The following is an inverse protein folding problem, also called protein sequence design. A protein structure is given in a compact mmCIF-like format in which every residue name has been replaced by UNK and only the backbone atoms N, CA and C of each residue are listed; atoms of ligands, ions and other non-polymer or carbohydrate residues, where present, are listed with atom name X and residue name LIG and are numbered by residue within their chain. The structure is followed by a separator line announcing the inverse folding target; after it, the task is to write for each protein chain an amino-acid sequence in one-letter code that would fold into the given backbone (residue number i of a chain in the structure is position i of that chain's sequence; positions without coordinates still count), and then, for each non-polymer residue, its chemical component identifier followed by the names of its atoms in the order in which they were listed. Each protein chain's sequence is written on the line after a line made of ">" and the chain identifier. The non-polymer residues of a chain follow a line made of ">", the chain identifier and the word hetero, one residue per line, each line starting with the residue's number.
data_IF_859919848934
#
_entry.id   IF_859919848934
#
_cell.length_a   1.000
_cell.length_b   1.000
_cell.length_c   1.000
_cell.angle_alpha   90.00
_cell.angle_beta   90.00
_cell.angle_gamma   90.00
#
_symmetry.space_group_name_H-M   'P 1'
#
loop_
_entity.id
_entity.type
_entity.pdbx_description
1 polymer ?
#
# COMPACT_ATOMS: atom_id res chain seq x y z
N UNK A 1 -48.45 6.43 17.14
CA UNK A 1 -49.66 5.38 16.33
C UNK A 1 -48.58 4.17 16.06
N UNK A 2 -48.40 3.38 16.87
CA UNK A 2 -47.43 2.12 17.00
C UNK A 2 -48.40 0.65 16.32
N UNK A 3 -48.01 0.12 15.48
CA UNK A 3 -49.04 -1.00 15.36
C UNK A 3 -47.27 -2.09 14.65
N UNK A 4 -47.20 -3.22 15.28
CA UNK A 4 -47.56 -4.48 14.26
C UNK A 4 -46.39 -4.90 12.90
N UNK A 5 -44.91 -5.25 13.20
CA UNK A 5 -44.76 -6.47 12.49
C UNK A 5 -43.73 -7.10 12.87
N UNK A 6 -44.32 -8.30 14.00
CA UNK A 6 -43.57 -9.47 14.44
C UNK A 6 -44.67 -10.81 14.03
N UNK A 7 -44.90 -11.34 13.26
CA UNK A 7 -45.15 -12.62 12.67
C UNK A 7 -43.95 -13.89 12.36
N UNK A 8 -43.95 -14.04 13.74
CA UNK A 8 -44.00 -15.92 14.23
C UNK A 8 -44.07 -17.06 12.75
N UNK A 9 -42.91 -17.77 12.85
CA UNK A 9 -43.16 -19.20 11.97
C UNK A 9 -41.30 -19.64 12.72
N UNK A 10 -41.89 -20.85 14.18
CA UNK A 10 -41.08 -21.82 14.82
C UNK A 10 -41.62 -22.81 13.10
N UNK A 11 -40.60 -23.82 13.04
CA UNK A 11 -40.68 -24.86 12.83
C UNK A 11 -38.95 -26.07 13.28
N UNK A 12 -39.58 -26.72 13.92
CA UNK A 12 -38.46 -27.59 14.65
C UNK A 12 -37.82 -28.81 13.42
N UNK A 13 -36.93 -29.23 13.24
CA UNK A 13 -36.07 -30.65 12.90
C UNK A 13 -34.91 -30.67 13.79
N UNK A 14 -35.22 -31.60 14.61
CA UNK A 14 -34.54 -32.50 15.79
C UNK A 14 -33.36 -33.72 14.75
N UNK A 15 -32.36 -34.03 14.49
CA UNK A 15 -32.19 -34.29 13.94
C UNK A 15 -30.51 -35.20 15.14
N UNK A 16 -30.98 -36.04 15.68
CA UNK A 16 -30.09 -37.15 17.02
C UNK A 16 -28.80 -37.87 16.19
N UNK A 17 -28.41 -38.13 16.67
CA UNK A 17 -26.83 -39.52 17.47
C UNK A 17 -25.45 -38.60 15.69
N UNK A 18 -24.43 -39.02 16.08
CA UNK A 18 -23.78 -40.12 17.32
C UNK A 18 -22.51 -39.43 17.45
N UNK A 19 -21.89 -39.94 18.86
CA UNK A 19 -20.50 -39.16 18.79
C UNK A 19 -19.81 -41.08 18.91
N UNK A 20 -18.37 -40.59 18.27
CA UNK A 20 -17.62 -41.52 17.62
C UNK A 20 -15.93 -41.20 18.16
N UNK A 21 -15.62 -41.80 19.14
CA UNK A 21 -13.93 -41.66 19.68
C UNK A 21 -13.15 -42.14 18.64
N UNK A 22 -12.01 -41.33 18.63
CA UNK A 22 -10.91 -41.61 17.95
C UNK A 22 -9.72 -40.92 18.63
N UNK A 23 -8.92 -41.23 19.87
CA UNK A 23 -7.68 -41.13 20.08
C UNK A 23 -6.88 -39.50 19.98
N UNK A 24 -6.22 -39.84 20.98
CA UNK A 24 -5.36 -38.24 21.39
C UNK A 24 -4.10 -38.82 20.53
N UNK A 25 -3.91 -38.30 19.83
CA UNK A 25 -2.41 -37.99 19.28
C UNK A 25 -1.58 -36.41 20.18
N UNK A 26 -0.86 -37.07 21.16
CA UNK A 26 0.55 -35.90 21.53
C UNK A 26 1.56 -35.54 20.64
N UNK A 27 1.02 -34.53 20.09
CA UNK A 27 2.18 -33.79 19.14
C UNK A 27 3.20 -32.81 20.07
N UNK A 28 4.18 -33.56 20.26
CA UNK A 28 5.44 -33.04 20.84
C UNK A 28 5.78 -31.47 20.40
N UNK A 29 5.80 -30.35 21.28
CA UNK A 29 6.03 -28.96 20.83
C UNK A 29 7.33 -28.81 20.01
N UNK A 30 6.79 -28.68 18.84
CA UNK A 30 7.92 -28.70 17.86
C UNK A 30 8.08 -27.01 18.16
N UNK A 31 9.38 -26.93 18.47
CA UNK A 31 10.07 -25.48 19.27
C UNK A 31 10.80 -25.28 17.88
N UNK A 32 10.02 -24.77 17.27
CA UNK A 32 10.20 -23.98 15.81
C UNK A 32 11.42 -23.25 15.79
N UNK A 33 12.94 -23.66 15.51
CA UNK A 33 13.91 -22.74 15.60
C UNK A 33 13.35 -21.21 14.93
N UNK A 34 13.46 -20.16 16.17
CA UNK A 34 13.33 -18.85 15.17
C UNK A 34 14.51 -19.08 13.80
N UNK A 35 13.78 -18.70 12.68
CA UNK A 35 14.43 -18.39 11.79
C UNK A 35 14.72 -16.57 11.74
N UNK A 36 15.76 -17.17 12.46
CA UNK A 36 16.83 -15.47 12.71
C UNK A 36 16.65 -14.96 11.28
N UNK A 37 16.17 -13.86 10.61
CA UNK A 37 16.68 -13.29 9.30
C UNK A 37 17.50 -12.65 9.32
N UNK A 38 17.85 -12.54 8.19
CA UNK A 38 19.78 -12.52 7.52
C UNK A 38 19.86 -11.12 8.44
N UNK A 39 21.42 -10.91 8.83
CA UNK A 39 21.50 -10.07 9.29
C UNK A 39 21.35 -8.56 8.81
N UNK A 40 21.78 -8.78 7.20
CA UNK A 40 21.29 -7.78 5.89
C UNK A 40 20.02 -7.55 5.59
N UNK A 41 18.61 -8.40 6.58
CA UNK A 41 17.41 -7.72 6.17
C UNK A 41 17.00 -6.32 7.17
N UNK A 42 16.28 -5.76 6.26
CA UNK A 42 16.03 -3.99 7.42
C UNK A 42 15.66 -3.98 9.23
N UNK A 43 14.59 -5.36 8.85
CA UNK A 43 14.14 -5.42 10.21
C UNK A 43 14.88 -6.69 10.87
N UNK A 44 16.34 -6.97 10.58
CA UNK A 44 17.11 -7.95 11.31
C UNK A 44 17.67 -7.54 12.63
N UNK A 45 17.76 -6.18 13.02
CA UNK A 45 17.76 -5.62 14.11
C UNK A 45 16.87 -5.28 15.21
N UNK A 46 15.13 -5.04 14.99
CA UNK A 46 14.30 -5.00 15.57
C UNK A 46 13.80 -6.15 16.48
N UNK A 47 13.67 -6.24 17.45
CA UNK A 47 12.70 -7.15 18.70
C UNK A 47 12.07 -7.95 17.86
N UNK A 48 12.13 -9.22 18.67
CA UNK A 48 11.10 -10.32 18.04
C UNK A 48 10.04 -10.15 18.23
N UNK A 49 9.54 -9.83 19.54
CA UNK A 49 8.17 -9.14 20.37
C UNK A 49 7.64 -8.07 19.25
N UNK A 50 8.73 -7.10 18.82
CA UNK A 50 7.81 -6.10 17.81
C UNK A 50 6.91 -6.89 16.68
N UNK A 51 8.31 -7.61 16.26
CA UNK A 51 8.13 -8.02 14.56
C UNK A 51 6.69 -8.98 14.93
N UNK A 52 6.61 -9.75 16.48
CA UNK A 52 5.32 -10.76 15.92
C UNK A 52 3.69 -9.54 16.46
N UNK A 53 4.29 -8.91 16.95
CA UNK A 53 3.41 -7.80 17.08
C UNK A 53 3.01 -7.28 15.35
N UNK A 54 3.27 -6.76 14.81
CA UNK A 54 3.05 -6.51 13.39
C UNK A 54 2.77 -7.10 12.28
N UNK A 55 3.12 -8.81 13.16
CA UNK A 55 2.30 -9.96 12.31
C UNK A 55 1.37 -10.36 12.55
N UNK A 56 0.30 -9.78 13.67
CA UNK A 56 -0.79 -10.37 14.27
C UNK A 56 -2.00 -9.18 13.64
N UNK A 57 -2.88 -9.75 12.76
CA UNK A 57 -3.66 -9.34 11.72
C UNK A 57 -4.76 -8.70 12.90
N UNK A 58 -5.15 -9.08 14.08
CA UNK A 58 -5.66 -8.40 15.02
C UNK A 58 -5.19 -6.96 14.92
N UNK A 59 -3.87 -6.80 15.18
CA UNK A 59 -3.42 -5.67 15.57
C UNK A 59 -2.66 -4.47 14.45
N UNK A 60 -3.54 -4.84 12.71
CA UNK A 60 -3.58 -4.00 11.86
C UNK A 60 -3.99 -2.95 11.69
N UNK A 61 -5.42 -2.99 12.28
CA UNK A 61 -6.09 -1.77 12.85
C UNK A 61 -5.39 -0.70 13.49
N UNK A 62 -4.55 -0.79 13.78
CA UNK A 62 -3.21 -0.10 15.17
C UNK A 62 -1.91 0.11 14.36
N UNK A 63 -1.47 -0.81 14.01
CA UNK A 63 -0.05 -0.79 13.52
C UNK A 63 -0.42 -0.28 12.20
N UNK A 64 -1.37 -0.38 11.38
CA UNK A 64 -1.05 0.75 9.73
C UNK A 64 -0.87 1.95 9.75
N UNK A 65 -1.96 2.41 10.49
CA UNK A 65 -2.21 3.99 10.77
C UNK A 65 -0.48 4.24 11.43
N UNK A 66 -0.47 3.89 12.52
CA UNK A 66 0.50 4.25 12.99
C UNK A 66 1.90 4.24 12.22
N UNK A 67 2.28 3.26 11.88
CA UNK A 67 3.48 3.24 10.73
C UNK A 67 3.30 4.76 9.26
N UNK A 68 2.27 4.71 9.06
CA UNK A 68 1.69 5.70 8.32
C UNK A 68 1.93 7.20 8.72
N UNK A 69 1.32 7.13 10.03
CA UNK A 69 1.80 8.14 10.79
C UNK A 69 2.99 9.14 11.46
N UNK A 70 3.83 7.80 11.42
CA UNK A 70 5.50 7.56 12.19
C UNK A 70 6.36 8.76 12.02
N UNK A 71 6.12 9.57 10.88
CA UNK A 71 6.94 10.62 10.76
C UNK A 71 6.84 11.89 11.49
N UNK A 72 7.46 12.30 12.29
CA UNK A 72 7.18 13.63 13.19
C UNK A 72 6.04 14.89 12.81
N UNK A 73 6.46 15.21 11.28
CA UNK A 73 5.88 16.09 10.83
C UNK A 73 4.31 15.58 10.29
N UNK A 74 3.47 14.26 10.58
CA UNK A 74 2.32 13.79 10.52
C UNK A 74 1.78 13.22 11.70
N UNK A 75 2.23 12.83 12.86
CA UNK A 75 2.21 12.77 14.46
C UNK A 75 1.14 13.27 14.71
N UNK A 76 1.13 14.81 14.23
CA UNK A 76 -0.01 16.03 14.43
C UNK A 76 -1.79 14.77 14.03
N UNK A 77 -1.73 14.65 13.31
CA UNK A 77 -3.01 13.75 12.40
C UNK A 77 -3.53 12.81 13.03
N UNK A 78 -3.08 12.49 14.26
CA UNK A 78 -3.55 11.33 14.86
C UNK A 78 -4.76 11.32 16.15
N UNK A 79 -4.84 12.86 15.55
CA UNK A 79 -5.95 13.45 16.78
C UNK A 79 -7.33 13.37 15.76
N UNK A 80 -7.33 13.30 14.71
CA UNK A 80 -8.09 13.08 13.47
C UNK A 80 -8.92 11.71 13.17
N UNK A 81 -7.69 10.56 13.45
CA UNK A 81 -7.84 9.64 12.94
C UNK A 81 -9.10 9.10 14.05
N UNK A 82 -10.03 8.38 13.06
CA UNK A 82 -11.23 7.70 13.85
C UNK A 82 -11.86 8.84 15.22
N UNK A 83 -11.52 10.09 15.32
CA UNK A 83 -12.18 11.23 16.49
C UNK A 83 -11.08 11.59 17.53
N UNK A 84 -10.04 10.70 17.41
CA UNK A 84 -8.97 10.51 18.77
C UNK A 84 -9.08 9.16 19.05
N UNK A 85 -9.99 7.99 18.52
CA UNK A 85 -10.06 6.93 19.75
C UNK A 85 -8.97 6.37 19.33
N UNK A 86 -8.73 6.22 18.34
CA UNK A 86 -6.95 5.39 18.13
C UNK A 86 -5.55 6.46 18.45
N UNK A 87 -5.96 7.33 18.96
CA UNK A 87 -4.75 8.13 19.58
C UNK A 87 -3.59 7.48 20.46
N UNK A 88 -3.79 6.89 21.80
CA UNK A 88 -3.51 6.06 22.72
C UNK A 88 -2.69 4.80 22.22
N UNK A 89 -3.80 4.03 21.44
CA UNK A 89 -3.01 2.81 20.84
C UNK A 89 -1.70 2.91 19.94
N UNK A 90 -2.25 4.28 18.76
CA UNK A 90 -1.07 4.91 18.16
C UNK A 90 -0.15 4.92 18.88
N UNK A 91 0.13 5.64 19.76
CA UNK A 91 1.03 6.52 20.43
C UNK A 91 2.17 5.32 20.90
N UNK A 92 1.20 4.69 22.09
CA UNK A 92 1.92 3.87 22.92
C UNK A 92 2.61 2.75 21.60
N UNK A 93 2.35 2.63 20.37
CA UNK A 93 2.98 1.62 19.40
C UNK A 93 4.57 2.85 18.77
N UNK A 94 4.53 3.85 18.60
CA UNK A 94 5.49 4.81 18.71
C UNK A 94 6.46 4.57 19.47
N UNK A 95 6.36 4.38 21.07
CA UNK A 95 6.88 4.47 22.32
C UNK A 95 7.63 2.93 22.26
N UNK A 96 6.92 2.32 21.80
CA UNK A 96 6.93 0.44 21.77
C UNK A 96 8.13 0.62 20.79
N UNK A 97 7.98 0.94 19.41
CA UNK A 97 9.02 0.72 18.40
C UNK A 97 10.20 1.49 18.85
N UNK A 98 10.39 2.81 19.20
CA UNK A 98 11.46 3.06 19.73
C UNK A 98 11.68 4.12 17.98
N UNK A 99 13.14 4.41 17.55
CA UNK A 99 13.40 4.85 16.53
C UNK A 99 13.88 4.17 15.33
N UNK A 100 13.34 4.08 14.66
CA UNK A 100 13.42 3.10 13.19
C UNK A 100 13.40 3.72 11.89
N UNK A 101 14.55 3.98 11.41
CA UNK A 101 14.61 3.91 9.71
C UNK A 101 13.55 4.02 9.21
N UNK A 102 13.90 4.93 7.95
CA UNK A 102 13.06 4.76 6.70
C UNK A 102 12.80 3.16 6.44
N UNK A 103 13.70 2.42 5.68
CA UNK A 103 13.90 1.42 5.46
C UNK A 103 12.95 0.12 6.70
N UNK A 104 13.34 0.35 7.82
CA UNK A 104 12.97 0.05 8.58
C UNK A 104 11.46 0.03 8.68
N UNK A 105 10.56 1.32 8.66
CA UNK A 105 9.19 1.64 8.81
C UNK A 105 8.44 1.13 7.49
N UNK A 106 9.50 0.71 6.13
CA UNK A 106 8.60 0.68 5.36
C UNK A 106 8.60 -0.97 4.99
N UNK A 107 9.56 -1.51 5.35
CA UNK A 107 9.44 -3.11 5.44
C UNK A 107 8.76 -3.13 6.36
N UNK A 108 8.29 -2.86 7.98
CA UNK A 108 7.10 -3.09 8.74
C UNK A 108 5.98 -3.04 8.06
N UNK A 109 5.83 -1.93 6.79
CA UNK A 109 4.50 -1.29 6.25
C UNK A 109 3.91 -2.65 5.00
N UNK A 110 5.42 -3.33 4.64
CA UNK A 110 5.01 -4.48 3.70
C UNK A 110 4.80 -5.58 4.89
N UNK A 111 5.17 -5.45 5.79
CA UNK A 111 4.90 -7.07 7.05
C UNK A 111 3.29 -6.76 7.54
N UNK A 112 2.95 -5.59 7.50
CA UNK A 112 1.74 -5.30 7.84
C UNK A 112 0.82 -5.22 6.99
N UNK A 113 1.12 -5.10 5.44
CA UNK A 113 -0.24 -5.38 4.54
C UNK A 113 -0.05 -6.88 3.97
N UNK A 114 1.00 -7.29 4.07
CA UNK A 114 0.70 -9.00 4.00
C UNK A 114 0.33 -9.56 5.30
N UNK A 115 -0.17 -9.03 6.17
CA UNK A 115 -0.32 -9.64 7.31
C UNK A 115 -2.27 -9.01 7.27
N UNK A 116 -2.64 -8.51 6.60
CA UNK A 116 -4.19 -7.82 6.40
C UNK A 116 -5.01 -9.00 6.05
N UNK A 117 -4.57 -9.85 5.01
CA UNK A 117 -5.25 -10.40 3.88
C UNK A 117 -6.22 -11.22 4.88
N UNK A 118 -5.72 -11.96 6.26
CA UNK A 118 -5.89 -13.08 7.50
C UNK A 118 -7.12 -11.98 8.02
N UNK A 119 -7.28 -10.82 8.03
CA UNK A 119 -8.22 -10.10 8.51
C UNK A 119 -10.26 -10.83 7.69
N UNK A 120 -10.86 -11.25 9.00
CA UNK A 120 -12.19 -10.89 8.54
C UNK A 120 -12.97 -9.74 7.68
N UNK A 121 -14.20 -9.92 7.13
CA UNK A 121 -14.96 -9.19 6.87
C UNK A 121 -14.92 -7.87 6.94
N UNK A 122 -14.89 -7.72 8.49
CA UNK A 122 -15.47 -6.37 9.41
C UNK A 122 -14.18 -5.40 9.36
N UNK A 123 -13.27 -6.20 10.32
CA UNK A 123 -11.98 -6.00 10.49
C UNK A 123 -11.63 -5.38 9.26
N UNK A 124 -11.50 -5.65 7.65
CA UNK A 124 -11.21 -5.18 7.05
C UNK A 124 -11.56 -3.54 6.55
N UNK A 125 -13.33 -3.31 6.69
CA UNK A 125 -13.68 -2.46 6.76
C UNK A 125 -13.22 -1.43 7.46
N UNK A 126 -13.35 -1.89 9.01
CA UNK A 126 -12.64 -0.62 9.94
C UNK A 126 -10.92 -0.44 9.57
N UNK A 127 -10.08 -1.50 9.12
CA UNK A 127 -8.82 -0.71 8.80
C UNK A 127 -9.26 0.10 7.56
N UNK A 128 -9.82 0.03 6.69
CA UNK A 128 -9.93 0.59 5.39
C UNK A 128 -10.38 2.39 5.70
N UNK A 129 -11.83 2.26 6.65
CA UNK A 129 -12.25 3.42 7.34
C UNK A 129 -11.14 4.15 7.93
N UNK A 130 -10.47 3.57 9.00
CA UNK A 130 -9.42 4.15 9.46
C UNK A 130 -8.21 4.89 8.59
N UNK A 131 -7.38 4.01 7.61
CA UNK A 131 -6.42 4.67 6.70
C UNK A 131 -7.13 5.67 5.17
N UNK A 132 -8.67 5.58 5.09
CA UNK A 132 -9.43 6.63 4.91
C UNK A 132 -8.89 7.52 5.62
N UNK A 133 -9.47 7.87 6.77
CA UNK A 133 -9.14 8.92 7.49
C UNK A 133 -7.80 9.56 7.91
N UNK A 134 -6.79 8.92 7.40
CA UNK A 134 -5.49 8.84 7.72
C UNK A 134 -5.48 9.58 6.12
N UNK A 135 -5.33 9.25 5.44
CA UNK A 135 -5.59 9.98 3.98
C UNK A 135 -5.65 10.82 4.01
N UNK A 136 -7.32 11.22 3.98
CA UNK A 136 -8.35 12.27 3.87
C UNK A 136 -7.60 13.61 4.79
N UNK A 137 -7.12 13.52 5.71
CA UNK A 137 -6.49 13.98 6.96
C UNK A 137 -4.82 14.37 6.36
N UNK A 138 -4.26 13.91 5.56
CA UNK A 138 -2.93 14.55 5.31
C UNK A 138 -3.62 15.00 3.71
N UNK A 139 -4.06 14.79 3.11
CA UNK A 139 -4.79 15.91 1.83
C UNK A 139 -4.60 14.68 0.39
N UNK A 140 -4.48 15.31 -0.91
CA UNK A 140 -4.21 15.18 -1.87
C UNK A 140 -2.92 14.87 -2.02
N UNK A 141 -2.06 15.73 -1.85
CA UNK A 141 -0.75 15.85 -2.01
C UNK A 141 0.22 15.08 -1.34
N UNK A 142 -0.35 14.31 -0.19
CA UNK A 142 0.36 13.78 0.67
C UNK A 142 0.47 12.05 -0.12
N UNK A 143 1.34 12.01 -1.21
CA UNK A 143 1.91 11.09 -1.73
C UNK A 143 2.08 9.47 -1.37
N UNK A 144 2.85 9.63 -0.13
CA UNK A 144 3.12 8.79 0.57
C UNK A 144 1.86 7.86 1.22
N UNK A 145 1.01 8.37 1.77
CA UNK A 145 -0.22 8.47 2.32
C UNK A 145 -1.35 7.47 1.23
N UNK A 146 -1.45 8.59 0.21
CA UNK A 146 -2.57 8.07 -0.77
C UNK A 146 -2.22 6.48 -1.36
N UNK A 147 -0.54 6.49 -1.51
CA UNK A 147 -0.26 5.10 -1.83
C UNK A 147 0.04 3.93 -1.46
N UNK A 148 -0.23 4.29 0.02
CA UNK A 148 -0.18 2.72 0.89
C UNK A 148 -1.92 2.78 1.13
N UNK A 149 -2.86 3.80 1.01
CA UNK A 149 -4.21 3.49 0.67
C UNK A 149 -4.65 3.01 -0.35
N UNK A 150 -4.23 3.51 -1.87
CA UNK A 150 -4.03 2.41 -2.85
C UNK A 150 -3.79 1.44 -2.37
N UNK A 151 -2.58 1.15 -2.39
CA UNK A 151 -2.16 -0.30 -2.31
C UNK A 151 -3.13 -1.33 -1.22
N UNK A 152 -3.32 -1.10 -0.39
CA UNK A 152 -3.95 -1.58 0.94
C UNK A 152 -5.62 -1.84 0.41
N UNK A 153 -6.27 -0.52 -0.42
CA UNK A 153 -7.44 -0.95 -1.28
C UNK A 153 -7.28 -1.90 -2.15
N UNK A 154 -6.41 -2.22 -2.94
CA UNK A 154 -6.18 -3.33 -4.14
C UNK A 154 -6.16 -4.58 -3.41
N UNK A 155 -5.33 -4.96 -2.10
CA UNK A 155 -4.87 -6.10 -1.15
C UNK A 155 -6.49 -6.46 -0.98
N UNK A 156 -6.99 -5.90 -0.16
CA UNK A 156 -8.19 -5.92 0.14
C UNK A 156 -9.80 -6.14 -0.49
N UNK A 157 -9.84 -5.54 -2.30
CA UNK A 157 -10.65 -5.43 -2.45
C UNK A 157 -11.02 -6.34 -4.16
N UNK A 158 -11.79 -7.22 -4.15
CA UNK A 158 -11.73 -7.49 -5.15
C UNK A 158 -11.65 -7.34 -6.48
N UNK A 159 -10.70 -8.06 -7.27
CA UNK A 159 -10.16 -7.17 -8.50
C UNK A 159 -11.48 -6.84 -9.13
N UNK A 160 -11.25 -5.41 -9.60
CA UNK A 160 -12.13 -5.38 -10.52
C UNK A 160 -12.83 -5.49 -11.66
N UNK A 161 -13.38 -5.25 -12.61
CA UNK A 161 -13.72 -5.52 -13.93
C UNK A 161 -13.01 -4.40 -14.39
N UNK A 162 -11.78 -4.76 -15.41
CA UNK A 162 -11.50 -3.42 -15.54
C UNK A 162 -12.08 -3.11 -16.53
N UNK A 163 -12.81 -1.58 -16.98
CA UNK A 163 -12.94 -1.05 -18.01
C UNK A 163 -12.22 -1.20 -19.03
N UNK A 164 -12.37 -1.57 -20.82
CA UNK A 164 -11.80 -1.38 -21.56
C UNK A 164 -11.46 -0.16 -21.86
N UNK A 165 -10.04 0.49 -21.59
CA UNK A 165 -9.49 1.33 -22.62
C UNK A 165 -9.55 1.18 -23.72
N UNK A 166 -9.48 1.81 -24.93
CA UNK A 166 -8.87 1.81 -26.19
C UNK A 166 -7.59 1.83 -26.52
N UNK A 167 -6.79 2.01 -25.40
CA UNK A 167 -5.40 1.84 -25.62
C UNK A 167 -4.90 0.70 -26.15
N UNK A 168 -4.28 0.23 -27.30
CA UNK A 168 -3.54 -0.48 -27.96
C UNK A 168 -1.95 -0.63 -27.64
N UNK A 169 -1.64 0.35 -27.95
CA UNK A 169 0.02 0.06 -27.80
C UNK A 169 0.34 1.31 -27.28
N UNK A 170 1.98 1.55 -26.50
CA UNK A 170 2.29 2.87 -26.02
C UNK A 170 1.90 3.98 -26.91
N UNK A 171 2.08 4.02 -28.19
CA UNK A 171 2.08 5.74 -29.11
C UNK A 171 0.83 6.22 -28.75
N UNK A 172 -0.57 4.87 -28.57
CA UNK A 172 -1.79 5.30 -28.32
C UNK A 172 -1.57 6.24 -26.96
N UNK A 173 -0.54 5.90 -25.48
CA UNK A 173 -0.97 6.67 -24.70
C UNK A 173 -0.27 8.02 -24.35
N UNK A 174 0.35 8.66 -25.43
CA UNK A 174 1.33 9.51 -25.26
C UNK A 174 1.11 10.15 -24.12
N UNK A 175 -0.55 10.84 -24.01
CA UNK A 175 -0.92 12.08 -23.10
C UNK A 175 -0.36 11.02 -21.35
N UNK A 176 -1.47 9.88 -21.49
CA UNK A 176 -1.35 9.19 -20.08
C UNK A 176 0.50 8.85 -19.63
N UNK A 177 1.18 8.72 -20.48
CA UNK A 177 2.31 8.77 -20.12
C UNK A 177 3.36 10.27 -19.92
N UNK A 178 2.88 11.25 -20.29
CA UNK A 178 3.65 12.17 -20.20
C UNK A 178 2.78 12.91 -18.75
N UNK A 179 2.12 12.11 -18.21
CA UNK A 179 0.65 12.63 -16.91
C UNK A 179 1.96 11.63 -15.87
N UNK A 180 1.69 11.15 -16.12
CA UNK A 180 2.35 9.56 -15.41
C UNK A 180 3.65 9.83 -15.26
N UNK A 181 4.65 10.07 -16.10
CA UNK A 181 6.29 10.03 -15.90
C UNK A 181 6.20 12.02 -15.48
N UNK A 182 5.46 12.81 -15.58
CA UNK A 182 5.43 14.03 -14.89
C UNK A 182 5.41 13.64 -13.25
N UNK A 183 4.38 12.95 -12.93
CA UNK A 183 3.75 12.83 -11.52
C UNK A 183 5.18 12.53 -10.90
N UNK A 184 5.92 11.22 -11.76
CA UNK A 184 6.75 10.37 -11.04
C UNK A 184 7.79 11.34 -10.72
N UNK A 185 8.19 12.71 -12.04
CA UNK A 185 9.65 13.41 -11.66
C UNK A 185 9.44 13.71 -10.30
N UNK A 186 8.06 14.23 -10.08
CA UNK A 186 7.60 15.72 -9.17
C UNK A 186 7.38 14.99 -7.64
N UNK A 187 7.33 13.62 -7.53
CA UNK A 187 7.76 12.95 -6.30
C UNK A 187 8.78 12.86 -5.31
N UNK A 188 8.43 13.36 -4.33
CA UNK A 188 9.84 13.57 -3.00
C UNK A 188 9.75 14.79 -3.13
N UNK A 189 10.31 15.30 -3.94
CA UNK A 189 11.28 16.94 -4.32
C UNK A 189 10.23 18.02 -5.24
N UNK A 190 10.48 19.01 -4.46
CA UNK A 190 9.54 20.35 -5.27
C UNK A 190 10.75 20.78 -6.38
N UNK A 191 10.31 20.74 -7.33
CA UNK A 191 10.20 21.31 -9.17
C UNK A 191 11.27 21.45 -10.12
N UNK A 192 12.96 21.84 -8.71
CA UNK A 192 14.05 22.09 -9.41
C UNK A 192 14.65 20.98 -10.49
N UNK A 193 14.57 19.81 -10.28
CA UNK A 193 14.98 18.65 -11.41
C UNK A 193 13.56 17.74 -11.78
N UNK A 194 12.62 18.43 -12.21
CA UNK A 194 11.68 17.86 -12.95
C UNK A 194 11.72 17.45 -14.15
N UNK A 195 12.30 18.23 -14.86
CA UNK A 195 11.97 18.24 -16.39
C UNK A 195 13.20 17.23 -16.61
N UNK A 196 14.05 17.43 -15.60
CA UNK A 196 15.72 16.66 -15.75
C UNK A 196 14.90 15.03 -15.69
N UNK A 197 14.71 14.52 -14.18
CA UNK A 197 13.64 13.29 -13.92
C UNK A 197 12.80 13.04 -15.27
N UNK A 198 11.86 14.06 -15.80
CA UNK A 198 10.85 13.55 -16.44
C UNK A 198 11.60 13.41 -17.94
N UNK A 199 12.73 13.46 -18.32
CA UNK A 199 13.32 13.43 -19.56
C UNK A 199 13.96 12.35 -19.86
N UNK A 200 14.91 11.84 -18.54
CA UNK A 200 14.89 10.74 -18.28
C UNK A 200 14.63 9.53 -17.99
N UNK A 201 13.61 9.23 -17.66
CA UNK A 201 11.93 8.53 -17.45
C UNK A 201 11.73 8.31 -19.04
N UNK A 202 11.14 9.78 -19.33
CA UNK A 202 10.98 9.49 -20.97
C UNK A 202 11.35 9.39 -22.04
N UNK A 203 12.93 9.23 -22.17
CA UNK A 203 14.18 8.48 -22.76
C UNK A 203 13.74 7.00 -22.86
N UNK A 204 13.14 6.16 -21.60
CA UNK A 204 13.27 4.76 -21.15
C UNK A 204 11.48 4.58 -22.50
N UNK A 205 10.98 5.17 -22.95
CA UNK A 205 10.10 4.83 -23.81
C UNK A 205 10.25 4.40 -24.70
N UNK A 206 11.45 4.70 -25.40
CA UNK A 206 11.61 4.56 -26.76
C UNK A 206 11.62 5.58 -27.92
N UNK A 207 11.03 5.52 -28.67
CA UNK A 207 11.55 6.41 -30.29
C UNK A 207 9.95 6.78 -30.11
N UNK A 208 9.43 7.75 -28.97
CA UNK A 208 7.99 8.65 -28.56
C UNK A 208 8.24 9.99 -29.29
N UNK A 209 7.76 10.84 -29.67
CA UNK A 209 7.97 12.00 -29.81
C UNK A 209 8.39 12.99 -28.14
N UNK A 210 9.26 14.00 -29.24
CA UNK A 210 9.64 14.69 -27.73
C UNK A 210 8.25 15.01 -26.67
N UNK A 211 8.27 15.34 -25.32
CA UNK A 211 7.59 16.00 -24.96
C UNK A 211 8.53 16.36 -23.38
N UNK A 212 7.49 17.51 -23.00
CA UNK A 212 7.88 17.93 -21.58
C UNK A 212 7.43 17.91 -20.41
N UNK A 213 7.67 17.90 -18.96
CA UNK A 213 7.07 17.60 -17.90
C UNK A 213 5.95 18.61 -17.92
N UNK A 214 4.72 18.10 -17.23
CA UNK A 214 4.27 18.87 -16.67
C UNK A 214 4.19 20.14 -15.53
N UNK A 215 3.69 21.06 -15.09
CA UNK A 215 3.69 21.81 -13.65
C UNK A 215 3.15 21.37 -13.08
N UNK A 216 4.04 21.16 -11.95
CA UNK A 216 3.68 20.26 -10.64
C UNK A 216 1.79 20.86 -10.02
N UNK A 217 1.61 21.88 -9.73
CA UNK A 217 0.39 22.66 -9.41
C UNK A 217 -0.79 21.97 -10.37
N UNK A 218 -0.82 21.51 -11.58
CA UNK A 218 -1.54 20.78 -12.25
C UNK A 218 -1.93 19.21 -11.58
N UNK A 219 -0.74 18.73 -11.49
CA UNK A 219 -0.99 17.15 -11.00
C UNK A 219 -1.11 16.74 -9.46
N UNK A 220 -2.51 16.03 -9.08
CA UNK A 220 -3.06 15.38 -8.01
C UNK A 220 -3.01 14.01 -7.90
N UNK A 221 -2.87 13.23 -6.82
CA UNK A 221 -2.93 12.10 -6.69
C UNK A 221 -4.33 11.18 -7.43
N UNK A 222 -5.29 11.27 -7.87
CA UNK A 222 -6.20 11.71 -8.81
C UNK A 222 -5.64 11.35 -10.11
N UNK A 223 -5.52 11.87 -10.42
CA UNK A 223 -4.60 12.11 -11.72
C UNK A 223 -3.89 10.95 -12.33
N UNK A 224 -3.12 10.13 -10.75
CA UNK A 224 -2.43 9.23 -10.91
C UNK A 224 -3.12 7.90 -11.38
N UNK A 225 -3.94 8.11 -9.97
CA UNK A 225 -5.22 6.90 -10.26
C UNK A 225 -5.87 6.63 -12.04
N UNK A 226 -6.20 7.76 -12.45
CA UNK A 226 -6.79 7.69 -13.39
C UNK A 226 -5.79 7.64 -14.83
N UNK A 227 -4.54 8.31 -14.97
CA UNK A 227 -3.54 7.52 -15.68
C UNK A 227 -2.96 5.99 -15.40
N UNK A 228 -2.81 5.77 -14.39
CA UNK A 228 -2.38 4.43 -14.46
C UNK A 228 -3.83 3.07 -14.25
N UNK A 229 -4.97 3.71 -14.12
CA UNK A 229 -6.37 2.85 -14.63
C UNK A 229 -6.06 2.43 -16.60
N UNK A 230 -6.14 3.64 -17.10
CA UNK A 230 -5.97 3.49 -18.38
C UNK A 230 -4.85 2.88 -19.11
N UNK A 231 -3.75 2.81 -18.62
CA UNK A 231 -2.44 1.80 -18.48
C UNK A 231 -2.98 0.70 -18.46
N UNK A 232 -3.25 0.48 -18.04
CA UNK A 232 -3.24 -1.38 -17.46
C UNK A 232 -3.96 -2.21 -18.66
N UNK A 233 -4.25 -2.06 -19.50
CA UNK A 233 -4.83 -2.64 -21.06
C UNK A 233 -3.84 -2.92 -21.65
N UNK A 234 -2.57 -2.03 -21.91
CA UNK A 234 -1.38 -2.41 -22.52
C UNK A 234 -1.43 -3.78 -21.93
N UNK A 235 0.08 -4.09 -22.77
CA UNK A 235 0.66 -5.41 -22.67
C UNK A 235 1.51 -5.23 -21.38
N UNK A 236 2.18 -6.78 -20.88
CA UNK A 236 2.58 -6.66 -20.07
C UNK A 236 4.18 -6.02 -20.14
N UNK A 237 4.82 -6.68 -21.71
CA UNK A 237 5.96 -6.23 -21.19
C UNK A 237 6.36 -4.45 -21.45
N UNK A 238 4.82 -4.04 -22.17
CA UNK A 238 4.45 -2.36 -22.05
C UNK A 238 5.07 -1.78 -20.84
N UNK A 239 3.47 -2.17 -20.01
CA UNK A 239 3.98 -2.26 -18.13
C UNK A 239 5.07 -2.28 -17.84
N UNK A 240 5.82 -3.54 -18.05
CA UNK A 240 7.12 -3.31 -17.40
C UNK A 240 7.87 -1.87 -18.29
N UNK A 241 7.74 -1.90 -19.28
CA UNK A 241 8.97 -0.45 -19.80
C UNK A 241 8.49 0.34 -19.00
N UNK A 242 7.00 0.66 -18.98
CA UNK A 242 6.34 1.77 -18.56
C UNK A 242 6.99 1.81 -16.95
N UNK A 243 6.83 1.00 -15.99
CA UNK A 243 7.11 0.79 -14.75
C UNK A 243 8.85 1.28 -14.82
N UNK A 244 9.96 0.76 -15.57
CA UNK A 244 11.17 0.69 -15.56
C UNK A 244 11.32 2.68 -15.80
N UNK A 245 10.95 3.18 -17.09
CA UNK A 245 10.27 4.30 -16.80
C UNK A 245 10.14 5.74 -15.91
N UNK A 246 9.08 4.79 -14.76
CA UNK A 246 8.32 5.93 -14.05
C UNK A 246 9.32 5.80 -13.07
N UNK A 247 10.16 4.35 -12.22
CA UNK A 247 11.48 4.04 -11.51
C UNK A 247 12.69 5.34 -12.27
N UNK A 248 12.89 5.26 -13.58
CA UNK A 248 13.91 6.35 -13.87
C UNK A 248 13.80 7.58 -13.70
N UNK A 249 12.31 7.97 -13.31
CA UNK A 249 12.14 9.24 -13.23
C UNK A 249 11.87 9.95 -11.90
N UNK A 250 11.20 8.59 -10.64
CA UNK A 250 11.10 8.93 -9.45
C UNK A 250 12.84 9.37 -8.58
N UNK A 251 13.75 8.87 -9.26
CA UNK A 251 15.32 9.26 -8.59
C UNK A 251 15.99 9.58 -9.44
N UNK A 252 16.42 10.84 -8.83
CA UNK A 252 18.17 10.96 -9.44
C UNK A 252 19.54 10.35 -9.06
N UNK A 253 19.35 10.00 -7.42
CA UNK A 253 20.23 8.89 -7.04
C UNK A 253 20.07 7.48 -6.93
N UNK A 254 20.92 7.00 -6.51
CA UNK A 254 21.04 5.43 -6.17
C UNK A 254 19.74 4.85 -5.27
N UNK A 255 19.34 5.76 -4.33
CA UNK A 255 18.44 5.40 -3.69
C UNK A 255 17.24 5.86 -3.89
N UNK A 256 15.86 5.24 -3.29
CA UNK A 256 14.59 5.92 -3.12
C UNK A 256 13.81 6.59 -1.80
N UNK A 257 13.44 7.91 -1.72
CA UNK A 257 13.08 8.13 -0.47
C UNK A 257 12.27 7.26 -0.58
N UNK A 258 11.36 7.10 1.17
CA UNK A 258 10.21 6.64 1.60
C UNK A 258 8.66 6.63 0.62
N UNK A 259 8.91 8.43 0.32
CA UNK A 259 7.30 9.26 -0.59
C UNK A 259 7.85 7.97 -1.36
N UNK A 260 8.68 8.59 -2.68
CA UNK A 260 9.00 7.44 -3.58
C UNK A 260 9.03 6.56 -3.86
N UNK A 261 9.72 5.58 -3.02
CA UNK A 261 9.41 3.70 -2.70
C UNK A 261 7.77 3.31 -2.26
N UNK A 262 7.33 4.66 -1.82
CA UNK A 262 5.89 4.05 -1.85
C UNK A 262 5.09 4.48 -2.91
N UNK A 263 5.30 5.66 -3.40
CA UNK A 263 4.67 5.39 -5.03
C UNK A 263 5.18 4.30 -6.07
N UNK A 264 6.25 4.38 -6.30
CA UNK A 264 7.00 3.33 -6.81
C UNK A 264 5.93 1.51 -6.41
N UNK A 265 5.60 1.71 -5.04
CA UNK A 265 5.04 -0.08 -5.14
C UNK A 265 3.83 -0.22 -5.80
N UNK A 266 2.85 1.71 -5.29
CA UNK A 266 1.72 1.38 -6.18
C UNK A 266 1.52 1.95 -7.25
N UNK A 267 2.84 1.93 -8.42
CA UNK A 267 2.86 2.06 -9.87
C UNK A 267 3.10 0.16 -10.27
N UNK A 268 3.47 -0.08 -9.61
CA UNK A 268 3.82 -1.55 -9.74
C UNK A 268 2.93 -2.17 -9.87
N UNK A 269 2.18 -2.17 -8.37
CA UNK A 269 1.04 -3.10 -8.17
C UNK A 269 -0.31 -2.46 -8.87
N UNK A 270 -0.42 -1.58 -10.15
CA UNK A 270 -1.36 -1.10 -10.59
C UNK A 270 -1.25 -1.38 -11.66
N UNK A 271 0.32 -1.36 -12.64
CA UNK A 271 1.06 -1.93 -13.68
C UNK A 271 0.90 -3.33 -13.63
N UNK A 272 0.28 -4.47 -12.25
CA UNK A 272 0.32 -5.60 -12.63
C UNK A 272 2.06 -6.02 -12.82
N UNK A 273 3.16 -5.34 -11.93
CA UNK A 273 4.52 -5.85 -12.07
C UNK A 273 4.68 -6.76 -10.76
N UNK A 274 5.57 -7.43 -10.32
CA UNK A 274 5.94 -8.04 -8.64
C UNK A 274 5.93 -7.02 -7.86
N UNK A 275 6.24 -7.66 -6.67
CA UNK A 275 6.14 -6.62 -5.44
C UNK A 275 7.73 -6.16 -5.73
N UNK A 276 7.81 -4.98 -5.79
CA UNK A 276 8.65 -3.93 -5.55
C UNK A 276 9.79 -3.62 -4.55
N UNK A 277 10.41 -4.38 -3.94
CA UNK A 277 11.21 -4.64 -2.50
C UNK A 277 12.07 -3.32 -3.01
N UNK A 278 11.93 -2.11 -3.53
CA UNK A 278 13.73 -1.25 -3.61
C UNK A 278 14.70 -1.64 -4.64
N UNK A 279 15.31 -0.49 -5.29
CA UNK A 279 16.71 -0.92 -6.08
C UNK A 279 17.56 -1.84 -5.06
N UNK A 280 18.45 -2.14 -5.84
CA UNK A 280 19.30 -3.22 -4.97
C UNK A 280 20.13 -1.86 -4.81
N UNK A 281 20.89 -1.82 -3.78
CA UNK A 281 22.29 -1.25 -3.34
C UNK A 281 22.95 -1.55 -4.92
N UNK A 282 23.31 -0.70 -5.84
CA UNK A 282 24.26 -0.70 -7.03
C UNK A 282 25.10 0.64 -6.56
#
# INVERSE_FOLDING_TARGET
>A
MFKNLFRDRASRRSVKRSPANVARAHSHPNSGAEESLPAEHPLGPLPTAIMAFFNDPAAAIVTMPALMLFPEGQRALVTHVHNGRLQEPIEGIWHAVGDVTNEQRLALLDLVLETTQRLDRSSQIELMSVVDDVADSAGDLAWQEQAWRGLLRAKLSKPSRRAHSRIRNIKDAIRELVELISISAIVGERNSLAEVRFQRGWNRLGSLCPAGALPAEVLAWGDLEEVLHKLTSLAKEQRQQIFVACLTALHMEKQLDATQASVARYIANQLGQPPFQGLPNC
#
